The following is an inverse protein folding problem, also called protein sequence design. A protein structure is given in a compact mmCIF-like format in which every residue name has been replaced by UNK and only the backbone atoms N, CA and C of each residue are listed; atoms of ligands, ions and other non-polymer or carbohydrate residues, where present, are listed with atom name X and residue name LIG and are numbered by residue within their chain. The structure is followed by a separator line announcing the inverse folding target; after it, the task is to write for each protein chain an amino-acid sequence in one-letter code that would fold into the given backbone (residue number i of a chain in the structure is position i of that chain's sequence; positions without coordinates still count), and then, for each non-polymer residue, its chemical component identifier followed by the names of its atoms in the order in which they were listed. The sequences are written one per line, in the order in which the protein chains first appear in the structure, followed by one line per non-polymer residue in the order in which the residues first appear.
data_IF_728806165130
#
_entry.id   IF_728806165130
#
_cell.length_a   1.000
_cell.length_b   1.000
_cell.length_c   1.000
_cell.angle_alpha   90.00
_cell.angle_beta   90.00
_cell.angle_gamma   90.00
#
_symmetry.space_group_name_H-M   'P 1'
#
loop_
_entity.id
_entity.type
_entity.pdbx_description
1 polymer ?
#
# COMPACT_ATOMS: atom_id res chain seq x y z
N UNK A 1 -11.36 -5.49 -10.99
CA UNK A 1 -11.65 -6.40 -9.43
C UNK A 1 -13.69 -6.14 -8.78
N UNK A 2 -13.80 -7.10 -9.65
CA UNK A 2 -15.58 -6.85 -9.13
C UNK A 2 -16.24 -7.91 -8.37
N UNK A 3 -15.50 -8.42 -7.53
CA UNK A 3 -16.50 -9.73 -6.42
C UNK A 3 -15.30 -9.69 -5.58
N UNK A 4 -16.04 -10.57 -4.77
CA UNK A 4 -15.35 -11.03 -3.19
C UNK A 4 -13.87 -11.78 -3.30
N UNK A 5 -14.26 -12.65 -4.35
CA UNK A 5 -12.96 -13.70 -5.03
C UNK A 5 -11.65 -13.19 -5.66
N UNK A 6 -12.01 -11.70 -5.66
CA UNK A 6 -11.11 -11.21 -6.21
C UNK A 6 -10.63 -10.04 -5.71
N UNK A 7 -10.90 -10.00 -4.78
CA UNK A 7 -10.60 -8.65 -3.24
C UNK A 7 -9.85 -9.86 -2.51
N UNK A 8 -10.06 -11.36 -2.41
CA UNK A 8 -9.55 -12.10 -1.44
C UNK A 8 -8.00 -12.54 -1.97
N UNK A 9 -8.14 -12.75 -3.13
CA UNK A 9 -6.97 -12.55 -4.25
C UNK A 9 -6.28 -12.13 -4.22
N UNK A 10 -6.55 -10.50 -4.46
CA UNK A 10 -5.62 -9.48 -4.06
C UNK A 10 -5.13 -9.58 -2.98
N UNK A 11 -5.95 -9.30 -2.19
CA UNK A 11 -5.72 -8.89 -0.22
C UNK A 11 -4.83 -9.61 0.26
N UNK A 12 -4.40 -11.08 -0.25
CA UNK A 12 -3.40 -12.24 0.11
C UNK A 12 -2.07 -11.93 -0.43
N UNK A 13 -2.38 -11.22 -1.68
CA UNK A 13 -0.87 -11.06 -2.71
C UNK A 13 -0.49 -10.24 -2.09
N UNK A 14 -0.60 -9.00 -1.94
CA UNK A 14 -0.26 -7.85 -1.52
C UNK A 14 0.08 -7.20 0.23
N UNK A 15 -0.84 -8.34 1.20
CA UNK A 15 -0.70 -8.81 2.24
C UNK A 15 1.32 -10.01 1.94
N UNK A 16 1.23 -10.86 1.49
CA UNK A 16 2.39 -11.81 0.93
C UNK A 16 3.64 -10.75 1.00
N UNK A 17 3.24 -10.01 -0.21
CA UNK A 17 4.26 -9.24 -1.07
C UNK A 17 5.12 -8.13 -0.25
N UNK A 18 4.14 -7.32 0.33
CA UNK A 18 4.71 -6.69 1.65
C UNK A 18 5.52 -7.47 2.83
N UNK A 19 5.05 -8.12 3.20
CA UNK A 19 6.20 -9.30 4.12
C UNK A 19 7.11 -10.04 3.68
N UNK A 20 7.23 -10.17 2.57
CA UNK A 20 8.08 -10.75 1.91
C UNK A 20 9.36 -9.69 1.95
N UNK A 21 9.19 -8.59 1.89
CA UNK A 21 10.16 -7.32 1.58
C UNK A 21 10.88 -7.73 0.36
N UNK A 22 10.21 -8.07 -0.07
CA UNK A 22 10.33 -8.25 -1.67
C UNK A 22 10.21 -6.76 -2.77
N UNK A 23 10.89 -5.87 -2.46
CA UNK A 23 10.39 -4.94 -3.63
C UNK A 23 9.59 -4.65 -5.46
N UNK A 24 10.21 -6.03 -5.70
CA UNK A 24 9.66 -5.98 -6.80
C UNK A 24 8.55 -6.42 -7.10
N UNK A 25 8.29 -7.17 -6.17
CA UNK A 25 7.06 -7.77 -6.12
C UNK A 25 6.11 -6.90 -5.50
N UNK A 26 6.55 -6.53 -4.49
CA UNK A 26 5.29 -5.35 -4.16
C UNK A 26 5.21 -4.11 -5.11
N UNK A 27 5.96 -3.64 -5.88
CA UNK A 27 6.22 -3.06 -7.18
C UNK A 27 4.46 -3.47 -8.11
N UNK A 28 4.96 -4.97 -7.79
CA UNK A 28 3.89 -5.22 -9.28
C UNK A 28 2.58 -4.86 -9.34
N UNK A 29 1.82 -5.08 -8.25
CA UNK A 29 0.52 -4.51 -7.79
C UNK A 29 0.47 -2.87 -8.33
N UNK A 30 1.21 -2.18 -8.53
CA UNK A 30 0.92 -0.56 -8.91
C UNK A 30 0.96 -0.40 -10.38
N UNK A 31 0.65 0.58 -10.95
CA UNK A 31 0.53 1.23 -12.29
C UNK A 31 1.87 1.73 -12.36
N UNK A 32 2.64 2.48 -13.22
CA UNK A 32 3.59 3.04 -13.70
C UNK A 32 3.82 4.35 -13.05
N UNK A 33 1.85 4.67 -13.10
CA UNK A 33 1.78 6.42 -13.11
C UNK A 33 0.75 6.63 -11.69
N UNK A 34 1.00 5.41 -10.42
CA UNK A 34 0.90 5.21 -9.41
C UNK A 34 0.62 6.31 -8.17
N UNK A 35 0.02 6.88 -7.66
CA UNK A 35 -0.19 8.29 -6.56
C UNK A 35 -0.09 7.72 -5.24
N UNK A 36 0.43 7.37 -4.51
CA UNK A 36 0.68 7.63 -3.17
C UNK A 36 0.33 8.51 -1.99
N UNK A 37 -0.86 8.68 -0.97
CA UNK A 37 -1.25 9.69 -0.44
C UNK A 37 -0.98 9.05 1.40
N UNK A 38 0.35 9.87 1.81
CA UNK A 38 0.28 8.93 3.06
C UNK A 38 1.07 9.91 3.78
N UNK A 39 0.91 10.12 6.02
CA UNK A 39 1.48 11.29 6.61
C UNK A 39 2.86 10.44 6.83
N UNK A 40 3.15 9.34 6.22
CA UNK A 40 4.36 8.47 6.95
C UNK A 40 5.44 9.15 5.44
N UNK A 41 5.05 9.59 4.77
CA UNK A 41 6.04 10.43 3.52
C UNK A 41 6.81 11.62 4.33
N UNK A 42 6.25 11.99 5.18
CA UNK A 42 6.65 13.31 5.80
C UNK A 42 7.21 12.87 7.34
N UNK A 43 6.42 11.49 7.75
CA UNK A 43 6.71 11.59 9.29
C UNK A 43 7.44 10.60 9.09
N UNK A 44 7.71 9.36 8.63
CA UNK A 44 8.64 8.14 8.54
C UNK A 44 9.81 8.24 7.51
N UNK A 45 9.56 8.96 6.45
CA UNK A 45 10.42 9.15 5.44
C UNK A 45 11.15 10.35 5.41
N UNK A 46 10.96 11.99 5.71
CA UNK A 46 11.46 12.64 6.16
C UNK A 46 11.34 13.73 4.85
N UNK A 47 10.33 13.81 4.07
CA UNK A 47 10.13 14.00 2.36
C UNK A 47 9.41 15.36 2.76
N UNK A 48 9.46 16.14 2.02
CA UNK A 48 8.43 17.43 2.24
C UNK A 48 7.57 16.97 1.22
N UNK A 49 6.61 16.32 1.26
CA UNK A 49 5.69 15.65 0.45
C UNK A 49 4.61 15.16 1.65
N UNK A 50 3.46 15.08 0.32
CA UNK A 50 1.77 14.06 1.03
C UNK A 50 1.71 13.23 0.34
N UNK A 51 2.25 13.70 -1.11
CA UNK A 51 1.52 12.50 -2.21
C UNK A 51 2.99 12.71 -2.97
N UNK A 52 3.12 11.13 -3.11
CA UNK A 52 4.21 10.86 -4.20
C UNK A 52 3.55 10.13 -5.63
N UNK A 53 4.06 11.13 -7.02
CA UNK A 53 3.74 10.24 -8.15
C UNK A 53 4.27 9.71 -8.80
N UNK A 54 4.16 8.70 -9.25
CA UNK A 54 4.94 7.79 -10.56
C UNK A 54 5.88 6.68 -9.57
N UNK A 55 5.76 5.64 -10.30
CA UNK A 55 6.16 4.14 -9.83
C UNK A 55 7.86 4.72 -9.07
N UNK A 56 8.78 5.49 -9.73
CA UNK A 56 9.92 5.40 -9.26
C UNK A 56 10.11 5.92 -8.22
N UNK A 57 9.13 7.03 -8.03
CA UNK A 57 9.28 8.18 -6.64
C UNK A 57 9.16 7.22 -5.52
N UNK A 58 7.85 6.27 -5.96
CA UNK A 58 7.28 5.79 -4.72
C UNK A 58 8.16 4.31 -4.24
N UNK A 59 9.04 3.66 -5.30
CA UNK A 59 9.88 2.94 -5.25
C UNK A 59 10.92 3.31 -4.08
N UNK A 60 11.26 4.44 -4.15
CA UNK A 60 12.72 5.11 -3.51
C UNK A 60 12.00 4.66 -1.78
N UNK A 61 10.80 5.73 -1.91
CA UNK A 61 9.84 5.96 -0.56
C UNK A 61 10.25 4.09 0.07
N UNK A 62 9.83 2.99 -0.71
CA UNK A 62 9.17 2.09 0.07
C UNK A 62 10.41 1.22 0.17
N UNK A 63 11.51 1.77 -0.77
CA UNK A 63 13.07 0.66 -0.12
C UNK A 63 13.50 1.62 0.92
N UNK A 64 13.33 2.77 0.82
CA UNK A 64 13.79 3.29 2.33
C UNK A 64 12.68 3.07 3.67
N UNK A 65 11.68 3.07 3.82
CA UNK A 65 11.09 2.07 4.74
C UNK A 65 11.12 0.69 4.89
N UNK A 66 11.75 -0.12 4.24
CA UNK A 66 12.05 -1.36 4.25
C UNK A 66 13.13 -1.61 4.97
N UNK A 67 14.00 -0.78 4.90
CA UNK A 67 15.56 -0.68 5.02
C UNK A 67 15.43 0.09 7.06
N UNK A 68 14.64 1.41 7.20
CA UNK A 68 14.43 1.52 8.18
C UNK A 68 13.56 0.50 9.29
N UNK A 69 13.14 0.21 8.71
CA UNK A 69 11.77 -0.51 9.63
C UNK A 69 11.81 -2.12 9.01
N UNK A 70 12.88 -2.76 9.36
CA UNK A 70 13.38 -4.14 9.03
C UNK A 70 12.60 -5.60 9.37
N UNK A 71 11.77 -4.86 10.52
CA UNK A 71 10.46 -5.57 10.70
C UNK A 71 8.75 -5.79 10.62
N UNK A 72 8.81 -4.53 9.44
CA UNK A 72 7.49 -4.38 9.14
C UNK A 72 6.72 -5.10 8.39
N UNK A 73 5.58 -5.76 9.20
CA UNK A 73 5.10 -6.43 8.96
C UNK A 73 3.67 -6.20 9.16
N UNK A 74 2.37 -6.39 7.78
CA UNK A 74 1.23 -6.07 7.20
C UNK A 74 -0.07 -7.80 8.39
N UNK A 75 -0.75 -7.11 8.91
CA UNK A 75 -1.63 -7.67 9.87
C UNK A 75 -3.20 -8.09 9.10
N UNK A 76 -3.72 -8.61 8.04
CA UNK A 76 -4.97 -7.46 8.03
C UNK A 76 -6.01 -8.61 9.16
N UNK A 77 -6.61 -6.96 9.23
CA UNK A 77 -8.05 -7.11 10.42
C UNK A 77 -9.27 -7.42 9.72
N UNK A 78 -9.48 -6.54 8.52
CA UNK A 78 -10.39 -6.35 7.92
C UNK A 78 -10.39 -5.81 6.41
N UNK A 79 -11.16 -5.98 5.49
CA UNK A 79 -11.27 -5.35 3.89
C UNK A 79 -12.40 -5.17 3.90
N UNK A 80 -12.92 -4.41 2.85
CA UNK A 80 -14.15 -3.67 2.23
C UNK A 80 -14.08 -3.60 0.57
N UNK A 81 -14.70 -3.84 0.02
CA UNK A 81 -15.04 -3.07 -1.65
C UNK A 81 -15.85 -2.26 -1.83
N UNK A 82 -15.11 -1.42 -2.25
CA UNK A 82 -15.77 -0.07 -3.04
C UNK A 82 -15.76 -0.15 -4.73
N UNK A 83 -15.84 0.60 -5.05
CA UNK A 83 -16.53 1.24 -6.84
C UNK A 83 -14.94 0.88 -7.54
N UNK A 84 -14.46 -0.04 -8.27
CA UNK A 84 -12.99 0.10 -8.73
C UNK A 84 -11.79 0.19 -7.39
N UNK A 85 -12.09 -0.65 -6.38
CA UNK A 85 -11.62 -0.13 -5.16
C UNK A 85 -11.58 -0.81 -3.63
N UNK A 86 -10.48 -0.98 -2.95
CA UNK A 86 -10.56 -1.58 -2.04
C UNK A 86 -10.13 -0.65 -0.82
N UNK A 87 -10.45 -0.79 0.48
CA UNK A 87 -9.96 -0.55 1.89
C UNK A 87 -9.61 -1.79 2.55
N UNK A 88 -7.97 -1.84 2.66
CA UNK A 88 -7.79 -2.52 3.79
C UNK A 88 -7.36 -2.13 5.66
N UNK A 89 -8.26 -2.80 6.41
CA UNK A 89 -7.69 -2.25 7.61
C UNK A 89 -6.92 -3.62 7.81
N UNK A 90 -5.53 -3.24 8.68
CA UNK A 90 -4.52 -3.86 8.45
C UNK A 90 -3.77 -2.77 10.24
N UNK A 91 -2.97 -4.28 10.84
CA UNK A 91 -2.03 -3.33 11.67
C UNK A 91 -0.59 -3.40 10.98
N UNK A 92 0.01 -2.36 11.34
CA UNK A 92 1.37 -2.26 10.43
C UNK A 92 2.54 -1.53 11.46
N UNK A 93 3.61 -0.52 10.36
CA UNK A 93 3.89 -0.06 11.36
C UNK A 93 4.05 0.55 12.53
N UNK A 94 5.31 0.20 13.48
CA UNK A 94 4.72 0.48 15.12
C UNK A 94 3.59 0.36 15.19
N UNK A 95 3.52 -1.06 15.25
CA UNK A 95 2.02 -1.62 15.51
C UNK A 95 0.60 -0.83 15.89
N UNK A 96 1.01 0.60 14.52
CA UNK A 96 -0.13 1.12 14.21
C UNK A 96 -1.78 0.56 13.20
N UNK A 97 -2.61 0.69 13.58
CA UNK A 97 -3.93 0.02 12.56
C UNK A 97 -3.08 1.32 11.54
N UNK A 98 -3.51 0.39 10.57
CA UNK A 98 -3.75 1.34 8.96
C UNK A 98 -4.75 1.52 8.07
N UNK A 99 -5.75 1.94 7.72
CA UNK A 99 -6.48 1.80 6.30
C UNK A 99 -6.17 2.52 5.05
N UNK A 100 -5.65 1.93 4.22
CA UNK A 100 -5.28 1.72 2.88
C UNK A 100 -6.29 1.82 1.75
N UNK A 101 -7.22 2.54 1.61
CA UNK A 101 -7.99 2.87 -0.08
C UNK A 101 -7.12 2.83 -1.25
N UNK A 102 -7.81 1.73 -2.20
CA UNK A 102 -6.75 1.81 -3.09
C UNK A 102 -7.54 1.85 -4.48
N UNK A 103 -7.53 2.62 -5.23
CA UNK A 103 -8.04 2.32 -6.74
C UNK A 103 -7.12 1.35 -7.84
N UNK A 104 -7.92 1.22 -8.36
CA UNK A 104 -7.66 -0.27 -9.82
C UNK A 104 -7.60 0.66 -10.97
N UNK A 105 -7.02 0.54 -11.90
CA UNK A 105 -6.64 1.15 -13.18
C UNK A 105 -7.99 -0.61 -14.15
N UNK A 106 -7.78 -0.46 -15.14
CA UNK A 106 -8.21 -1.03 -16.46
C UNK A 106 -7.61 -2.21 -16.23
N UNK A 107 -5.99 -2.39 -16.27
CA UNK A 107 -5.36 -3.18 -16.03
C UNK A 107 -5.70 -4.19 -14.56
N UNK A 108 -6.03 -3.76 -13.81
CA UNK A 108 -6.21 -4.27 -12.53
C UNK A 108 -5.10 -3.93 -11.36
N UNK A 109 -4.07 -2.80 -11.80
CA UNK A 109 -3.43 -2.37 -11.54
C UNK A 109 -3.84 -1.19 -10.67
N UNK A 110 -3.14 -1.28 -9.14
CA UNK A 110 -3.53 -0.14 -8.09
C UNK A 110 -2.73 1.55 -8.87
N UNK A 111 -3.32 2.29 -9.04
CA UNK A 111 -2.83 3.41 -9.55
C UNK A 111 -3.33 4.62 -8.78
N UNK A 112 -3.67 4.59 -7.18
CA UNK A 112 -4.05 5.85 -6.66
C UNK A 112 -4.24 5.14 -5.22
N UNK A 113 -3.45 5.57 -4.00
CA UNK A 113 -3.76 5.09 -2.83
C UNK A 113 -3.44 6.23 -1.42
N UNK A 114 -4.57 6.02 -0.66
CA UNK A 114 -4.92 7.09 0.61
C UNK A 114 -4.46 5.78 1.44
N UNK A 115 -3.49 6.27 2.03
CA UNK A 115 -2.90 5.70 3.45
C UNK A 115 -3.73 6.70 4.71
N UNK A 116 -4.37 6.16 5.47
CA UNK A 116 -4.63 6.68 7.16
C UNK A 116 -4.13 5.71 8.22
N UNK A 117 -3.80 6.41 9.22
CA UNK A 117 -2.92 5.94 10.12
C UNK A 117 -3.52 6.14 11.64
N UNK A 118 -4.15 5.03 12.29
CA UNK A 118 -5.04 5.69 13.76
C UNK A 118 -3.42 5.72 14.91
N UNK A 119 -4.03 6.81 16.26
CA UNK A 119 -2.92 7.64 16.73
C UNK A 119 -3.03 6.55 17.70
#
# INVERSE_FOLDING_TARGET
MNNNSDLLKFTNEWINSWNSHDLDDILNHYSDDVEITSPMITLAAGMNAETLRGKRRVAAYWEKALTKIPDLHFELIDAAVGINSVALYSKSVLNRKTVEVMFFDQKGKVNKVFAHYTN
#
